data_IF_984300657369
#
_entry.id   IF_984300657369
#
_cell.length_a   1.000
_cell.length_b   1.000
_cell.length_c   1.000
_cell.angle_alpha   90.00
_cell.angle_beta   90.00
_cell.angle_gamma   90.00
#
_symmetry.space_group_name_H-M   'P 1'
#
loop_
_entity.id
_entity.type
_entity.pdbx_description
1 polymer ?
#
# COMPACT_ATOMS: atom_id res chain seq x y z
N UNK A 1 -18.80 -8.67 14.17
CA UNK A 1 -17.47 -9.63 14.80
C UNK A 1 -16.15 -8.45 14.43
N UNK A 2 -15.76 -8.30 16.21
CA UNK A 2 -14.96 -7.26 15.97
C UNK A 2 -13.33 -7.88 15.21
N UNK A 3 -12.77 -6.91 14.36
CA UNK A 3 -11.84 -7.28 13.63
C UNK A 3 -10.86 -7.47 14.75
N UNK A 4 -10.36 -8.87 14.94
CA UNK A 4 -8.50 -9.03 15.71
C UNK A 4 -7.87 -8.11 15.58
N UNK A 5 -7.12 -7.28 16.74
CA UNK A 5 -6.07 -6.05 17.06
C UNK A 5 -5.19 -6.60 15.50
N UNK A 6 -5.00 -5.96 15.13
CA UNK A 6 -3.69 -6.12 14.13
C UNK A 6 -2.22 -5.90 15.13
N UNK A 7 -1.37 -6.92 14.92
CA UNK A 7 -0.28 -7.10 15.94
C UNK A 7 0.89 -6.56 14.52
N UNK A 8 1.45 -5.58 14.78
CA UNK A 8 2.45 -5.40 14.14
C UNK A 8 3.87 -5.92 14.37
N UNK A 9 4.15 -7.03 13.62
CA UNK A 9 5.48 -7.70 14.25
C UNK A 9 6.54 -7.34 13.15
N UNK A 10 5.97 -7.03 11.99
CA UNK A 10 7.26 -6.52 10.99
C UNK A 10 7.44 -4.95 10.97
N UNK A 11 8.92 -5.09 10.71
CA UNK A 11 9.42 -3.45 10.53
C UNK A 11 7.80 -2.92 9.25
N UNK A 12 7.55 -1.72 10.08
CA UNK A 12 7.00 -0.54 8.82
C UNK A 12 7.73 0.79 8.25
N UNK A 13 7.77 0.99 7.13
CA UNK A 13 8.05 1.73 6.55
C UNK A 13 7.09 2.45 6.00
N UNK A 14 7.39 4.10 6.19
CA UNK A 14 6.31 4.62 5.36
C UNK A 14 7.00 5.40 3.87
N UNK A 15 6.01 5.11 2.57
CA UNK A 15 6.45 5.11 1.57
C UNK A 15 4.79 6.21 0.93
N UNK A 16 5.63 6.55 -0.15
CA UNK A 16 4.22 7.33 -1.22
C UNK A 16 4.95 7.36 -3.02
N UNK A 17 3.82 7.10 -3.49
CA UNK A 17 3.93 7.14 -5.19
C UNK A 17 4.21 8.94 -5.38
N UNK A 18 5.03 9.31 -6.10
CA UNK A 18 5.04 10.55 -6.39
C UNK A 18 5.35 10.94 -7.85
N UNK A 19 5.09 11.55 -8.83
CA UNK A 19 5.44 11.95 -10.29
C UNK A 19 4.23 12.98 -10.99
N UNK A 20 4.70 12.92 -12.51
CA UNK A 20 3.49 13.69 -13.08
C UNK A 20 2.23 13.04 -13.62
N UNK A 21 1.27 14.08 -13.53
CA UNK A 21 -0.41 13.84 -13.66
C UNK A 21 -0.33 12.77 -15.13
N UNK A 22 -0.84 11.42 -14.98
CA UNK A 22 -0.97 10.70 -16.06
C UNK A 22 0.62 9.80 -15.89
N UNK A 23 1.25 9.74 -15.45
CA UNK A 23 2.43 8.45 -15.39
C UNK A 23 1.78 7.32 -14.28
N UNK A 24 0.24 6.67 -14.09
CA UNK A 24 0.12 5.67 -13.89
C UNK A 24 0.18 5.52 -11.97
N UNK A 25 0.48 6.48 -11.17
CA UNK A 25 0.76 6.57 -9.70
C UNK A 25 -0.45 5.44 -8.91
N UNK A 26 -1.63 6.04 -9.36
CA UNK A 26 -2.79 5.18 -8.83
C UNK A 26 -2.83 3.89 -8.92
N UNK A 27 -2.70 3.37 -10.63
CA UNK A 27 -2.58 1.87 -10.78
C UNK A 27 -1.71 1.22 -10.78
N UNK A 28 -0.41 2.02 -10.12
CA UNK A 28 1.06 1.12 -9.58
C UNK A 28 0.03 0.72 -8.65
N UNK A 29 0.01 1.75 -7.39
CA UNK A 29 -0.37 1.53 -5.91
C UNK A 29 -1.45 0.57 -6.16
N UNK A 30 -2.51 0.38 -7.05
CA UNK A 30 -3.52 -1.15 -6.84
C UNK A 30 -2.92 -2.26 -7.32
N UNK A 31 -1.65 -1.96 -8.53
CA UNK A 31 -1.12 -2.79 -8.56
C UNK A 31 -0.18 -3.75 -7.42
N UNK A 32 0.51 -3.07 -6.51
CA UNK A 32 1.13 -3.00 -5.68
C UNK A 32 -0.12 -3.94 -4.17
N UNK A 33 -0.87 -3.34 -4.61
CA UNK A 33 -2.04 -3.85 -3.11
C UNK A 33 -2.43 -5.40 -3.88
N UNK A 34 -2.99 -5.38 -5.00
CA UNK A 34 -3.14 -6.75 -5.77
C UNK A 34 -2.43 -7.74 -5.37
N UNK A 35 -0.70 -7.12 -5.63
CA UNK A 35 -0.21 -8.65 -5.23
C UNK A 35 0.65 -9.00 -4.25
N UNK A 36 0.65 -8.16 -3.77
CA UNK A 36 1.39 -8.32 -2.39
C UNK A 36 0.40 -7.99 -0.65
N UNK A 37 -0.77 -8.05 -0.96
CA UNK A 37 -1.69 -7.86 0.19
C UNK A 37 -2.40 -9.36 0.72
#
# INVERSE_FOLDING_TARGET
MAKAKFERTKTHVNIGTIGHVDHGKTTLTAAITTILS
#
